data_IF_425697570325
#
_entry.id   IF_425697570325
#
_cell.length_a   1.000
_cell.length_b   1.000
_cell.length_c   1.000
_cell.angle_alpha   90.00
_cell.angle_beta   90.00
_cell.angle_gamma   90.00
#
_symmetry.space_group_name_H-M   'P 1'
#
loop_
_entity.id
_entity.type
_entity.pdbx_description
1 polymer ?
#
# COMPACT_ATOMS: atom_id res chain seq x y z
N UNK A 1 15.29 -11.53 5.08
CA UNK A 1 14.51 -10.92 5.90
C UNK A 1 13.86 -11.93 6.75
N UNK A 2 13.62 -11.34 8.25
CA UNK A 2 13.09 -11.62 9.51
C UNK A 2 11.56 -11.08 9.71
N UNK A 3 10.61 -12.37 9.63
CA UNK A 3 9.22 -11.93 9.98
C UNK A 3 8.42 -12.67 11.35
N UNK A 4 8.35 -11.61 11.69
CA UNK A 4 7.65 -12.13 13.38
C UNK A 4 6.26 -11.83 13.12
N UNK A 5 5.69 -12.75 13.14
CA UNK A 5 4.00 -12.86 13.41
C UNK A 5 2.92 -13.32 13.89
N UNK A 6 2.03 -13.18 14.40
CA UNK A 6 1.72 -14.41 15.18
C UNK A 6 0.42 -15.29 14.05
N UNK A 7 0.25 -14.83 12.41
CA UNK A 7 0.24 -16.04 11.96
C UNK A 7 1.04 -15.96 10.61
N UNK A 8 0.96 -17.24 9.62
CA UNK A 8 1.20 -17.22 8.45
C UNK A 8 0.84 -16.52 7.31
N UNK A 9 1.38 -16.01 6.02
CA UNK A 9 0.63 -15.55 4.98
C UNK A 9 1.49 -16.66 3.69
N UNK A 10 1.32 -16.49 2.39
CA UNK A 10 1.85 -16.82 1.12
C UNK A 10 3.27 -16.86 1.48
N UNK A 11 3.89 -15.83 1.36
CA UNK A 11 5.25 -14.95 0.93
C UNK A 11 5.93 -15.57 2.33
N UNK A 12 5.75 -15.83 3.69
CA UNK A 12 6.21 -16.24 4.58
C UNK A 12 7.29 -17.15 4.27
N UNK A 13 7.25 -18.45 3.14
CA UNK A 13 8.08 -19.41 2.62
C UNK A 13 9.52 -19.00 1.78
N UNK A 14 9.16 -17.55 1.45
CA UNK A 14 10.12 -16.48 0.68
C UNK A 14 11.38 -16.87 1.70
N UNK A 15 11.25 -16.90 3.21
CA UNK A 15 12.15 -17.10 3.81
C UNK A 15 13.54 -18.18 3.73
N UNK A 16 12.53 -19.36 3.47
CA UNK A 16 13.42 -20.35 2.74
C UNK A 16 14.39 -20.40 2.03
N UNK A 17 13.78 -20.06 0.89
CA UNK A 17 13.67 -19.55 -0.36
C UNK A 17 15.19 -18.42 -0.72
N UNK A 18 14.74 -17.29 0.08
CA UNK A 18 16.15 -16.52 -0.16
C UNK A 18 17.05 -16.29 1.17
N UNK A 19 16.63 -16.67 2.46
CA UNK A 19 17.19 -16.76 3.49
C UNK A 19 16.93 -16.36 5.00
N UNK A 20 17.20 -16.01 6.13
CA UNK A 20 17.01 -15.30 7.02
C UNK A 20 18.32 -14.00 7.05
N UNK A 21 17.68 -13.17 7.03
CA UNK A 21 18.52 -11.40 7.70
C UNK A 21 17.53 -11.53 9.05
N UNK A 22 18.61 -11.33 9.93
CA UNK A 22 17.79 -11.09 11.31
C UNK A 22 18.42 -9.05 11.35
N UNK A 23 18.55 -8.50 10.31
CA UNK A 23 18.88 -7.07 10.55
C UNK A 23 17.60 -6.62 9.69
N UNK A 24 17.20 -6.97 8.80
CA UNK A 24 15.59 -6.85 7.99
C UNK A 24 14.84 -7.48 9.12
N UNK A 25 13.84 -6.62 9.51
CA UNK A 25 13.13 -7.17 10.59
C UNK A 25 12.20 -6.88 9.98
N UNK A 26 10.58 -7.51 9.57
CA UNK A 26 9.11 -6.87 9.23
C UNK A 26 8.11 -7.70 10.66
N UNK A 27 7.80 -6.44 11.45
CA UNK A 27 6.98 -7.05 12.83
C UNK A 27 5.89 -6.75 12.41
N UNK A 28 4.87 -8.13 12.19
CA UNK A 28 3.47 -8.10 11.88
C UNK A 28 2.28 -7.94 13.05
N UNK A 29 3.24 -8.25 14.40
CA UNK A 29 2.26 -8.59 15.62
C UNK A 29 1.66 -7.67 15.95
N UNK A 30 1.36 -6.35 15.20
CA UNK A 30 0.31 -5.24 15.25
C UNK A 30 -0.49 -5.16 13.67
N UNK A 31 -0.89 -6.33 13.36
CA UNK A 31 -1.68 -6.37 12.08
C UNK A 31 -3.01 -5.92 12.78
N UNK A 32 -3.90 -5.32 11.56
CA UNK A 32 -5.03 -5.47 11.25
C UNK A 32 -6.02 -6.68 10.90
N UNK A 33 -6.32 -7.00 11.88
CA UNK A 33 -7.70 -8.36 11.77
C UNK A 33 -8.84 -8.21 11.08
N UNK A 34 -8.36 -8.25 9.78
CA UNK A 34 -9.69 -8.10 8.73
C UNK A 34 -10.17 -9.72 7.71
N UNK A 35 -11.22 -10.16 7.81
CA UNK A 35 -11.89 -10.90 7.27
C UNK A 35 -12.18 -10.64 5.77
N UNK A 36 -11.98 -11.50 4.79
CA UNK A 36 -12.39 -11.34 3.16
C UNK A 36 -13.78 -10.78 3.63
N UNK A 37 -14.68 -11.13 3.86
CA UNK A 37 -16.34 -11.05 3.92
C UNK A 37 -16.55 -9.86 4.71
N UNK A 38 -15.95 -9.27 6.18
CA UNK A 38 -16.25 -8.05 6.17
C UNK A 38 -15.49 -7.07 5.39
N UNK A 39 -14.17 -7.39 4.87
CA UNK A 39 -13.47 -6.53 3.95
C UNK A 39 -14.82 -5.62 2.58
N UNK A 40 -15.16 -6.82 1.78
CA UNK A 40 -15.72 -6.38 0.90
C UNK A 40 -17.22 -6.48 0.88
N UNK A 41 -17.62 -6.51 1.96
CA UNK A 41 -19.32 -5.82 2.21
C UNK A 41 -19.99 -4.76 2.16
N UNK A 42 -20.79 -4.01 1.51
CA UNK A 42 -21.05 -2.68 1.52
C UNK A 42 -22.73 -2.74 2.68
N UNK A 43 -22.30 -1.66 3.16
CA UNK A 43 -23.85 -1.34 3.48
C UNK A 43 -25.09 -1.04 2.72
N UNK A 44 -26.22 -0.38 2.93
CA UNK A 44 -27.39 -0.26 2.36
C UNK A 44 -27.34 0.92 1.49
N UNK A 45 -26.04 2.12 2.21
CA UNK A 45 -26.53 3.05 1.15
C UNK A 45 -24.97 2.84 0.12
N UNK A 46 -24.22 2.19 0.63
CA UNK A 46 -22.79 2.13 -0.16
C UNK A 46 -22.95 1.15 -1.53
N UNK A 47 -23.76 0.24 -1.02
CA UNK A 47 -24.58 -0.84 -2.03
C UNK A 47 -25.57 0.09 -3.35
N UNK A 48 -26.62 1.02 -2.54
CA UNK A 48 -27.05 1.65 -3.57
C UNK A 48 -26.69 2.49 -4.49
N UNK A 49 -25.09 3.28 -3.83
CA UNK A 49 -24.21 4.31 -4.74
C UNK A 49 -23.07 3.39 -5.60
N UNK A 50 -23.14 1.92 -5.15
CA UNK A 50 -22.57 0.98 -6.38
C UNK A 50 -23.01 0.78 -7.35
N UNK A 51 -24.49 0.51 -7.23
CA UNK A 51 -25.67 0.46 -8.10
C UNK A 51 -26.22 1.45 -8.66
N UNK A 52 -26.16 2.71 -8.12
CA UNK A 52 -26.72 4.03 -8.72
C UNK A 52 -25.85 4.82 -9.52
N UNK A 53 -24.51 4.76 -9.08
CA UNK A 53 -23.40 5.28 -9.99
C UNK A 53 -23.27 4.64 -11.76
N UNK A 54 -24.32 4.69 -12.88
CA UNK A 54 -23.78 4.75 -14.03
C UNK A 54 -23.55 5.98 -14.77
N UNK A 55 -22.41 6.43 -14.06
CA UNK A 55 -21.83 8.10 -14.11
C UNK A 55 -20.91 7.99 -12.91
N UNK A 56 -19.70 8.15 -13.64
CA UNK A 56 -18.35 8.85 -12.66
C UNK A 56 -17.43 8.72 -13.31
N UNK A 57 -15.61 8.14 -12.58
CA UNK A 57 -14.82 8.88 -13.02
C UNK A 57 -14.14 7.22 -13.94
N UNK A 58 -13.43 6.98 -14.76
CA UNK A 58 -12.99 5.50 -15.55
C UNK A 58 -11.66 5.50 -15.34
N UNK A 59 -11.03 3.97 -14.20
CA UNK A 59 -9.49 4.35 -14.55
C UNK A 59 -9.13 3.37 -16.10
N UNK A 60 -8.49 4.41 -16.79
CA UNK A 60 -7.58 4.34 -17.86
C UNK A 60 -6.63 4.76 -18.44
N UNK A 61 -5.13 3.80 -18.62
CA UNK A 61 -4.15 4.41 -18.98
C UNK A 61 -4.27 4.95 -17.48
N UNK A 62 -4.12 4.26 -16.34
CA UNK A 62 -3.25 5.21 -14.88
C UNK A 62 -4.19 6.22 -14.41
N UNK A 63 -5.06 6.58 -15.51
CA UNK A 63 -6.00 7.69 -14.84
C UNK A 63 -7.54 8.06 -14.74
N UNK A 64 -8.31 8.55 -14.18
CA UNK A 64 -9.32 8.50 -13.94
C UNK A 64 -10.20 9.54 -14.68
N UNK A 65 -11.19 8.97 -15.81
CA UNK A 65 -11.90 10.00 -16.84
C UNK A 65 -13.50 10.01 -16.62
N UNK A 66 -14.45 10.50 -16.94
CA UNK A 66 -15.74 10.38 -16.89
C UNK A 66 -16.74 9.42 -17.73
N UNK A 67 -17.67 8.59 -17.41
CA UNK A 67 -18.59 7.96 -18.07
C UNK A 67 -19.85 8.26 -18.72
N UNK A 68 -20.59 7.88 -19.39
CA UNK A 68 -22.19 8.16 -20.03
C UNK A 68 -22.48 7.18 -19.85
N UNK A 69 -24.25 7.01 -19.81
CA UNK A 69 -24.90 6.18 -18.55
C UNK A 69 -25.12 4.98 -19.95
N UNK A 70 -25.26 4.49 -20.96
CA UNK A 70 -25.76 3.44 -22.28
C UNK A 70 -24.75 2.11 -22.03
N UNK A 71 -23.14 2.59 -21.87
CA UNK A 71 -22.13 1.32 -21.75
C UNK A 71 -22.63 0.08 -21.15
N UNK A 72 -23.00 0.40 -19.73
CA UNK A 72 -23.00 -0.02 -18.57
C UNK A 72 -23.91 -1.56 -18.20
N UNK A 73 -24.53 -1.96 -18.89
CA UNK A 73 -25.46 -3.35 -18.57
C UNK A 73 -25.19 -4.46 -18.75
N UNK A 74 -24.14 -4.66 -19.58
CA UNK A 74 -23.20 -5.62 -20.28
C UNK A 74 -22.24 -6.42 -19.62
N UNK A 75 -21.43 -5.90 -18.53
CA UNK A 75 -20.61 -6.30 -17.54
C UNK A 75 -20.32 -6.29 -16.04
N UNK A 76 -20.31 -7.18 -15.46
CA UNK A 76 -20.10 -6.91 -14.13
C UNK A 76 -19.00 -5.70 -13.77
N UNK A 77 -19.49 -5.16 -12.19
CA UNK A 77 -19.28 -4.54 -11.46
C UNK A 77 -18.18 -4.83 -10.72
N UNK A 78 -16.83 -4.28 -10.31
CA UNK A 78 -16.01 -4.86 -9.17
C UNK A 78 -16.02 -3.12 -8.32
N UNK A 79 -15.86 -3.42 -7.27
CA UNK A 79 -15.36 -2.43 -6.09
C UNK A 79 -13.96 -1.63 -6.35
N UNK A 80 -13.91 -0.97 -6.37
CA UNK A 80 -12.31 -0.50 -6.21
C UNK A 80 -11.53 -0.38 -4.98
N UNK A 81 -10.59 -0.64 -4.52
CA UNK A 81 -9.67 -0.78 -3.64
C UNK A 81 -8.55 -0.75 -3.86
N UNK A 82 -7.33 -0.29 -2.67
CA UNK A 82 -6.08 -0.08 -3.13
C UNK A 82 -4.86 -0.30 -2.20
N UNK A 83 -3.88 -1.52 -1.83
CA UNK A 83 -2.87 -1.61 -1.92
C UNK A 83 -1.46 -1.29 -1.60
N UNK A 84 -1.21 -1.05 -0.86
CA UNK A 84 0.70 -0.50 -0.97
C UNK A 84 1.07 -1.70 -0.09
N UNK A 85 2.07 -2.11 -0.84
CA UNK A 85 3.44 -3.59 -0.84
C UNK A 85 4.67 -2.59 -0.72
N UNK A 86 5.30 -2.51 0.02
CA UNK A 86 6.51 -1.57 0.39
C UNK A 86 6.14 -0.07 -0.12
N UNK A 87 7.18 0.04 -1.10
CA UNK A 87 6.01 1.51 -1.95
C UNK A 87 5.57 0.99 -3.66
N UNK A 88 5.32 -0.17 -4.02
CA UNK A 88 4.38 -0.78 -4.89
C UNK A 88 3.10 -0.51 -4.76
N UNK A 89 2.24 -0.06 -5.56
CA UNK A 89 0.82 0.47 -5.63
C UNK A 89 0.29 -0.75 -6.17
N UNK A 90 -0.75 -1.03 -5.52
CA UNK A 90 -1.83 -2.53 -6.19
C UNK A 90 -3.10 -1.76 -5.85
N UNK A 91 -3.46 -2.23 -7.37
CA UNK A 91 -5.25 -1.31 -7.51
C UNK A 91 -6.18 -3.41 -6.90
N UNK A 92 -7.19 -3.28 -6.70
CA UNK A 92 -7.67 -4.43 -6.04
C UNK A 92 -9.14 -3.79 -6.65
N UNK A 93 -9.67 -4.87 -7.31
CA UNK A 93 -11.40 -4.52 -7.80
C UNK A 93 -12.10 -5.86 -7.55
N UNK A 94 -12.92 -6.14 -6.81
CA UNK A 94 -13.68 -6.98 -6.23
C UNK A 94 -15.28 -6.54 -6.20
N UNK A 95 -15.70 -8.24 -6.52
CA UNK A 95 -17.21 -8.00 -6.77
C UNK A 95 -17.28 -9.78 -6.12
N UNK A 96 -18.88 -10.02 -5.27
CA UNK A 96 -19.20 -11.76 -5.15
C UNK A 96 -18.21 -12.38 -4.85
N UNK A 97 -16.90 -12.29 -4.13
CA UNK A 97 -16.24 -13.08 -3.25
C UNK A 97 -14.71 -13.76 -4.57
N UNK A 98 -15.20 -12.91 -5.77
CA UNK A 98 -14.10 -12.52 -6.48
C UNK A 98 -12.83 -11.58 -6.69
N UNK A 99 -11.68 -11.60 -6.52
CA UNK A 99 -10.61 -10.06 -6.37
C UNK A 99 -9.88 -11.06 -7.48
N UNK A 100 -9.88 -9.51 -8.20
CA UNK A 100 -8.90 -9.30 -8.95
C UNK A 100 -7.89 -8.08 -8.47
N UNK A 101 -6.78 -8.23 -9.81
CA UNK A 101 -5.89 -6.73 -9.46
C UNK A 101 -5.35 -6.21 -10.56
N UNK A 102 -4.39 -5.02 -10.62
CA UNK A 102 -4.07 -4.74 -11.53
C UNK A 102 -3.15 -5.19 -12.49
N UNK A 103 -2.27 -6.26 -11.11
CA UNK A 103 -1.52 -7.33 -12.33
C UNK A 103 -2.05 -8.21 -13.11
N UNK A 104 -3.13 -8.44 -12.88
CA UNK A 104 -4.18 -9.20 -13.71
C UNK A 104 -4.05 -8.65 -15.03
N UNK A 105 -3.96 -7.27 -15.13
CA UNK A 105 -5.16 -6.85 -16.67
C UNK A 105 -3.93 -6.95 -17.64
N UNK A 106 -4.71 -7.64 -18.72
CA UNK A 106 -4.72 -7.54 -20.49
C UNK A 106 -4.22 -6.35 -20.38
N UNK A 107 -2.79 -6.02 -21.21
CA UNK A 107 -2.18 -4.95 -21.83
C UNK A 107 -3.41 -4.47 -23.25
N UNK A 108 -4.79 -3.92 -22.93
CA UNK A 108 -5.37 -4.11 -23.84
C UNK A 108 -5.64 -2.14 -24.15
N UNK A 109 -6.27 -2.19 -25.85
CA UNK A 109 -6.34 -0.54 -25.66
C UNK A 109 -7.26 0.18 -25.10
N UNK A 110 -6.93 0.88 -24.20
CA UNK A 110 -7.48 1.84 -22.65
C UNK A 110 -8.65 2.72 -23.69
N UNK A 111 -9.13 2.64 -24.62
CA UNK A 111 -9.99 3.69 -25.13
C UNK A 111 -11.66 3.31 -24.25
N UNK A 112 -12.19 2.04 -23.75
CA UNK A 112 -13.40 1.72 -23.81
C UNK A 112 -13.74 2.13 -21.64
N UNK A 113 -12.93 1.92 -21.09
CA UNK A 113 -13.12 2.59 -19.63
C UNK A 113 -13.80 0.86 -19.15
N UNK A 114 -12.98 -0.59 -19.86
CA UNK A 114 -13.76 -1.75 -18.86
C UNK A 114 -12.28 -2.35 -18.53
N UNK A 115 -12.21 -2.60 -18.07
CA UNK A 115 -10.89 -3.52 -16.96
C UNK A 115 -11.11 -4.70 -17.90
N UNK A 116 -9.85 -5.43 -19.02
CA UNK A 116 -9.88 -6.66 -19.07
C UNK A 116 -8.87 -7.15 -18.53
N UNK A 117 -9.14 -8.61 -17.88
CA UNK A 117 -8.49 -8.88 -17.23
C UNK A 117 -7.46 -10.40 -18.17
N UNK A 118 -6.56 -11.12 -17.36
CA UNK A 118 -6.17 -11.98 -18.21
C UNK A 118 -6.76 -13.41 -18.10
N UNK A 119 -7.90 -13.71 -17.85
CA UNK A 119 -9.06 -14.49 -18.12
C UNK A 119 -10.52 -14.16 -19.32
N UNK A 120 -9.95 -12.97 -19.88
CA UNK A 120 -10.94 -12.34 -20.81
C UNK A 120 -12.03 -11.85 -20.13
N UNK A 121 -11.91 -11.73 -18.48
CA UNK A 121 -13.50 -10.77 -18.05
C UNK A 121 -12.59 -9.80 -18.35
N UNK A 122 -14.26 -9.42 -18.52
CA UNK A 122 -14.14 -7.53 -18.85
C UNK A 122 -15.60 -6.85 -17.67
N UNK A 123 -14.75 -5.96 -17.04
CA UNK A 123 -15.62 -5.49 -16.01
C UNK A 123 -14.97 -3.95 -15.49
N UNK A 124 -16.48 -3.42 -14.96
CA UNK A 124 -16.78 -2.13 -14.60
C UNK A 124 -15.82 -1.88 -13.16
N UNK A 125 -14.75 -0.99 -13.12
CA UNK A 125 -13.97 -0.68 -11.89
C UNK A 125 -15.06 0.62 -11.29
N UNK A 126 -15.45 0.50 -9.58
CA UNK A 126 -16.27 1.73 -9.27
C UNK A 126 -15.73 2.02 -8.15
N UNK A 127 -15.09 3.21 -8.45
CA UNK A 127 -13.80 4.03 -7.84
C UNK A 127 -14.33 5.06 -6.91
N UNK A 128 -14.55 5.10 -5.62
CA UNK A 128 -14.47 6.47 -4.79
C UNK A 128 -13.19 7.27 -4.55
N UNK A 129 -12.10 6.95 -5.48
CA UNK A 129 -10.75 7.44 -5.15
C UNK A 129 -10.98 8.07 -7.19
N UNK A 130 -10.64 9.36 -6.71
CA UNK A 130 -10.83 10.38 -7.58
C UNK A 130 -10.06 10.78 -8.82
N UNK A 131 -8.76 11.05 -8.37
CA UNK A 131 -7.44 11.51 -8.77
C UNK A 131 -6.46 10.65 -8.76
N UNK A 132 -6.51 9.45 -8.37
CA UNK A 132 -5.68 8.50 -7.41
C UNK A 132 -5.17 8.04 -9.17
N UNK A 133 -3.99 8.06 -9.87
CA UNK A 133 -3.64 7.54 -10.67
C UNK A 133 -2.43 6.19 -10.45
N UNK A 134 -2.35 5.03 -11.54
CA UNK A 134 -1.46 4.49 -11.48
C UNK A 134 0.19 4.51 -10.43
N UNK A 135 0.28 6.00 -10.29
CA UNK A 135 1.38 6.72 -9.72
C UNK A 135 1.50 7.74 -8.27
N UNK A 136 0.10 7.10 -7.73
CA UNK A 136 -0.25 7.80 -6.10
C UNK A 136 0.37 7.02 -5.35
N UNK A 137 0.95 8.03 -4.29
CA UNK A 137 1.74 7.83 -3.11
C UNK A 137 0.79 7.46 -2.40
N UNK A 138 1.19 6.64 -0.79
CA UNK A 138 0.45 6.80 0.29
C UNK A 138 -0.09 8.17 0.47
N UNK A 139 0.61 9.21 0.74
CA UNK A 139 0.78 10.78 0.93
C UNK A 139 -0.25 11.17 -0.02
N UNK A 140 -0.79 11.36 -0.89
CA UNK A 140 -1.92 11.17 -1.88
C UNK A 140 -2.86 10.66 -1.40
N UNK A 141 -3.40 9.56 -1.35
CA UNK A 141 -4.18 8.75 -0.81
C UNK A 141 -5.18 9.38 0.46
N UNK A 142 -3.86 9.44 1.58
CA UNK A 142 -4.38 10.19 2.87
C UNK A 142 -4.65 11.70 2.36
N UNK A 143 -4.35 12.37 1.85
CA UNK A 143 -4.57 13.67 1.25
C UNK A 143 -6.23 13.86 0.77
N UNK A 144 -6.25 12.44 -0.12
CA UNK A 144 -7.91 12.24 -1.09
C UNK A 144 -9.30 12.15 0.07
N UNK A 145 -8.56 11.13 1.04
CA UNK A 145 -9.36 10.84 2.58
C UNK A 145 -9.63 12.13 3.49
N UNK A 146 -8.48 12.76 3.67
CA UNK A 146 -8.69 14.07 4.76
C UNK A 146 -10.03 14.76 3.83
N UNK A 147 -9.78 15.19 2.94
CA UNK A 147 -10.23 16.63 2.26
C UNK A 147 -10.99 15.66 0.77
N UNK A 148 -12.32 15.46 0.88
CA UNK A 148 -12.96 14.75 -0.09
C UNK A 148 -13.30 16.29 -0.53
N UNK A 149 -13.10 16.24 -1.80
CA UNK A 149 -13.50 16.70 -3.10
C UNK A 149 -14.68 18.19 -2.78
N UNK A 150 -16.04 17.70 -2.03
CA UNK A 150 -17.26 18.37 -1.35
C UNK A 150 -17.70 18.00 -0.51
N UNK A 151 -16.45 18.26 0.58
CA UNK A 151 -17.02 18.58 1.90
C UNK A 151 -16.58 19.80 2.67
N UNK A 152 -17.04 20.72 3.34
CA UNK A 152 -16.89 21.43 4.54
C UNK A 152 -16.77 21.35 5.48
N UNK A 153 -16.64 19.83 5.59
CA UNK A 153 -16.13 19.10 7.37
C UNK A 153 -15.25 17.97 6.98
N UNK A 154 -14.24 17.88 7.72
CA UNK A 154 -13.19 16.91 8.33
C UNK A 154 -14.14 15.50 8.22
N UNK A 155 -13.73 14.68 7.35
CA UNK A 155 -14.63 13.42 7.59
C UNK A 155 -13.03 12.85 8.63
N UNK A 156 -13.12 12.61 9.87
CA UNK A 156 -13.16 11.86 10.51
C UNK A 156 -12.28 10.33 9.84
N UNK A 157 -11.04 10.03 9.78
CA UNK A 157 -10.95 8.83 9.80
C UNK A 157 -11.50 7.72 10.64
N UNK A 158 -12.76 8.25 11.01
CA UNK A 158 -13.25 6.96 12.36
C UNK A 158 -13.35 5.76 12.46
N UNK A 159 -12.50 4.73 11.12
CA UNK A 159 -13.35 3.41 11.36
C UNK A 159 -12.33 2.68 10.95
N UNK A 160 -10.75 2.95 10.94
CA UNK A 160 -9.59 2.25 11.82
C UNK A 160 -9.22 2.33 13.30
N UNK A 161 -10.24 1.66 13.85
CA UNK A 161 -9.92 1.24 15.20
C UNK A 161 -9.13 -0.07 15.53
N UNK A 162 -7.72 -0.05 15.73
CA UNK A 162 -7.22 -0.98 16.60
C UNK A 162 -7.55 -0.46 18.49
N UNK A 163 -8.39 -1.69 18.63
CA UNK A 163 -9.04 -1.44 20.37
C UNK A 163 -9.83 -0.25 20.76
N UNK A 164 -10.10 0.28 19.92
CA UNK A 164 -10.41 1.76 20.48
C UNK A 164 -9.53 2.90 20.11
N UNK A 165 -8.61 2.88 19.35
CA UNK A 165 -7.09 3.15 18.76
C UNK A 165 -7.15 3.78 17.79
N UNK A 166 -7.37 4.91 17.45
CA UNK A 166 -7.28 5.92 15.69
C UNK A 166 -5.64 5.81 14.95
N UNK A 167 -5.69 5.21 14.08
CA UNK A 167 -4.24 4.72 13.57
C UNK A 167 -3.52 5.86 13.19
N UNK A 168 -2.35 6.73 13.19
CA UNK A 168 -1.53 7.75 13.02
C UNK A 168 -1.24 7.78 11.54
N UNK A 169 -1.49 8.95 11.00
CA UNK A 169 -0.43 8.76 9.64
C UNK A 169 0.57 8.87 9.42
N UNK A 170 1.51 8.95 10.49
CA UNK A 170 2.93 8.34 10.50
C UNK A 170 2.80 6.53 10.30
N UNK A 171 2.50 6.44 10.83
CA UNK A 171 2.16 4.26 11.68
C UNK A 171 1.72 3.84 9.85
N UNK A 172 0.61 5.06 9.23
CA UNK A 172 0.42 4.37 7.96
C UNK A 172 1.62 4.69 7.17
N UNK A 173 2.37 5.07 7.00
CA UNK A 173 3.49 5.98 5.99
C UNK A 173 4.60 5.34 6.08
N UNK A 174 4.59 4.43 7.50
CA UNK A 174 5.67 3.54 7.89
C UNK A 174 5.47 2.20 7.64
N UNK A 175 4.39 1.97 7.65
CA UNK A 175 3.63 0.81 7.52
C UNK A 175 3.98 -0.18 6.34
N UNK A 176 4.86 -1.51 6.37
CA UNK A 176 5.26 -2.55 5.18
C UNK A 176 3.95 -2.64 4.21
N UNK A 177 3.17 -2.98 4.91
CA UNK A 177 2.00 -3.29 3.75
C UNK A 177 0.62 -1.97 4.22
N UNK A 178 -0.34 -1.70 3.61
CA UNK A 178 -1.17 -0.82 4.04
C UNK A 178 -2.24 -0.69 2.62
N UNK A 179 -3.49 -1.45 3.35
CA UNK A 179 -4.40 -1.42 2.33
C UNK A 179 -5.67 0.18 2.67
N UNK A 180 -6.11 0.67 1.46
CA UNK A 180 -7.15 1.43 1.41
C UNK A 180 -8.47 0.84 1.44
N UNK A 181 -9.17 1.24 1.31
CA UNK A 181 -10.64 0.83 0.77
C UNK A 181 -11.54 2.15 1.35
N UNK A 182 -12.19 2.97 -0.06
CA UNK A 182 -13.02 4.45 0.60
C UNK A 182 -14.47 3.59 -0.39
N UNK A 183 -15.56 4.13 0.64
CA UNK A 183 -17.03 4.26 -0.44
C UNK A 183 -17.19 5.31 0.04
N UNK A 184 -18.60 5.61 -0.30
CA UNK A 184 -19.42 6.59 -0.28
C UNK A 184 -19.28 7.48 1.56
N UNK A 185 -19.63 6.64 1.91
CA UNK A 185 -20.13 6.82 3.58
C UNK A 185 -18.50 6.21 4.45
N UNK A 186 -17.72 5.19 3.72
CA UNK A 186 -16.71 4.46 4.68
C UNK A 186 -15.61 4.67 3.90
N UNK A 187 -14.92 5.70 4.73
CA UNK A 187 -12.99 5.01 4.62
C UNK A 187 -12.56 4.19 5.72
N UNK A 188 -11.87 3.09 5.04
CA UNK A 188 -11.42 2.02 5.33
C UNK A 188 -9.82 1.60 5.67
N UNK A 189 -8.82 1.46 6.36
CA UNK A 189 -7.74 1.88 6.26
C UNK A 189 -7.00 0.29 7.05
N UNK A 190 -6.34 -0.70 6.34
CA UNK A 190 -5.82 -1.66 7.54
C UNK A 190 -4.14 -1.57 6.87
N UNK A 191 -3.25 -1.86 8.61
CA UNK A 191 -2.29 -2.00 8.34
C UNK A 191 -1.36 -3.27 8.75
N UNK A 192 -0.94 -3.99 7.51
CA UNK A 192 -0.07 -4.90 7.55
C UNK A 192 -1.34 -6.27 7.50
N UNK A 193 -2.59 -5.87 6.92
CA UNK A 193 -3.32 -7.04 7.07
C UNK A 193 -2.91 -8.25 6.83
N UNK A 194 -3.46 -9.40 7.37
CA UNK A 194 -2.72 -10.99 6.67
C UNK A 194 -3.88 -10.80 4.81
N UNK A 195 -3.28 -11.08 4.11
CA UNK A 195 -3.17 -10.90 2.48
C UNK A 195 -4.46 -12.56 2.55
N UNK A 196 -3.43 -13.40 3.26
CA UNK A 196 -4.70 -14.99 3.00
C UNK A 196 -5.75 -14.72 3.77
N UNK A 197 -6.51 -14.08 4.86
CA UNK A 197 -7.12 -12.98 5.38
C UNK A 197 -7.96 -12.64 4.45
N UNK A 198 -7.85 -11.69 4.43
CA UNK A 198 -8.57 -10.96 2.99
C UNK A 198 -8.74 -11.64 1.82
N UNK A 199 -8.08 -12.84 1.18
CA UNK A 199 -8.46 -13.28 -0.06
C UNK A 199 -7.61 -13.07 -1.35
N UNK A 200 -6.87 -12.00 -0.67
CA UNK A 200 -5.85 -11.57 -1.79
C UNK A 200 -4.45 -12.48 -2.21
N UNK A 201 -4.39 -13.28 -3.06
CA UNK A 201 -3.31 -13.42 -3.67
C UNK A 201 -2.76 -13.21 -4.45
N UNK A 202 -1.39 -12.95 -4.27
CA UNK A 202 -0.18 -11.70 -5.00
C UNK A 202 0.80 -12.80 -5.26
N UNK A 203 1.94 -12.29 -6.21
CA UNK A 203 3.01 -13.32 -6.70
C UNK A 203 3.74 -13.40 -5.04
N UNK A 204 4.43 -14.66 -4.23
CA UNK A 204 4.45 -14.57 -3.27
C UNK A 204 6.43 -13.80 -3.32
N UNK A 205 7.13 -13.98 -4.75
CA UNK A 205 8.24 -13.47 -5.12
C UNK A 205 8.05 -11.09 -5.05
N UNK A 206 7.25 -11.41 -5.52
CA UNK A 206 6.99 -9.82 -5.76
C UNK A 206 6.74 -9.34 -4.34
N UNK A 207 5.71 -9.79 -3.29
CA UNK A 207 5.53 -9.50 -2.20
C UNK A 207 6.81 -9.25 -1.18
N UNK A 208 7.47 -10.62 -1.26
CA UNK A 208 8.56 -10.45 -0.68
C UNK A 208 9.67 -9.21 -1.09
N UNK A 209 10.01 -8.91 -2.14
CA UNK A 209 10.97 -8.17 -2.89
C UNK A 209 10.53 -6.98 -2.59
N UNK A 210 9.56 -6.48 -2.77
CA UNK A 210 9.07 -5.22 -2.62
C UNK A 210 8.62 -5.03 -1.15
N UNK A 211 8.89 -6.02 0.18
CA UNK A 211 9.14 -5.72 1.64
C UNK A 211 10.30 -5.62 1.78
N UNK A 212 11.46 -6.42 1.16
CA UNK A 212 12.69 -6.01 1.77
C UNK A 212 13.24 -4.88 1.10
N UNK A 213 12.87 -4.10 -0.19
CA UNK A 213 13.60 -3.49 -0.95
C UNK A 213 12.82 -1.62 0.11
N UNK A 214 11.63 -1.99 0.08
CA UNK A 214 11.09 -1.23 1.77
C UNK A 214 11.98 -1.03 2.71
N UNK A 215 12.22 -2.51 3.68
CA UNK A 215 12.71 -2.12 4.89
C UNK A 215 14.26 -1.81 4.47
N UNK A 216 14.97 -2.41 3.98
CA UNK A 216 16.43 -1.99 3.51
C UNK A 216 16.47 -0.21 3.27
N UNK A 217 15.55 0.45 2.08
CA UNK A 217 15.50 1.94 2.18
C UNK A 217 15.17 2.38 3.72
N UNK A 218 14.22 2.11 4.31
CA UNK A 218 14.11 2.82 5.99
C UNK A 218 15.50 2.31 6.79
N UNK A 219 16.30 1.39 6.65
CA UNK A 219 17.33 0.82 7.56
C UNK A 219 18.49 2.00 7.20
N UNK A 220 18.75 2.34 5.90
CA UNK A 220 19.08 2.91 5.80
C UNK A 220 18.94 4.59 5.72
N UNK A 221 17.81 5.04 5.59
CA UNK A 221 17.36 6.29 6.07
C UNK A 221 17.65 6.57 7.48
N UNK A 222 17.74 5.08 8.40
CA UNK A 222 18.04 5.60 10.04
C UNK A 222 19.36 5.26 10.19
N UNK A 223 20.05 4.99 9.22
CA UNK A 223 21.72 5.23 9.42
C UNK A 223 22.25 6.11 10.23
N UNK A 224 22.51 6.84 11.08
CA UNK A 224 23.25 7.72 11.41
C UNK A 224 24.41 8.24 10.01
N UNK A 225 24.18 9.14 9.28
CA UNK A 225 25.14 9.82 8.02
C UNK A 225 26.53 9.93 9.49
N UNK A 226 27.50 8.87 9.29
CA UNK A 226 28.37 8.73 10.10
C UNK A 226 29.33 9.65 9.28
N UNK A 227 29.34 10.84 9.11
CA UNK A 227 30.64 11.97 9.35
C UNK A 227 31.19 11.05 10.86
N UNK A 228 31.79 10.30 10.77
CA UNK A 228 32.98 10.31 11.96
C UNK A 228 33.71 10.70 11.73
N UNK A 229 33.75 11.98 12.96
CA UNK A 229 34.46 13.36 13.07
C UNK A 229 35.65 12.83 13.22
N UNK A 230 36.65 13.60 12.14
CA UNK A 230 38.11 13.09 11.67
C UNK A 230 38.97 12.90 12.87
N UNK A 231 38.61 14.06 14.20
CA UNK A 231 39.25 13.03 15.39
C UNK A 231 39.12 11.61 15.47
N UNK A 232 37.81 11.13 15.45
CA UNK A 232 37.93 9.45 16.05
C UNK A 232 38.47 8.75 14.58
N UNK A 233 38.74 9.39 13.72
CA UNK A 233 39.87 8.92 12.03
C UNK A 233 41.02 8.96 12.95
N UNK A 234 41.32 10.03 13.50
CA UNK A 234 42.98 10.23 13.66
C UNK A 234 43.26 8.95 14.56
N UNK A 235 42.30 9.80 15.97
CA UNK A 235 43.07 8.57 17.09
C UNK A 235 42.78 6.39 16.85
N UNK A 236 42.06 6.86 15.95
CA UNK A 236 41.37 5.15 15.25
C UNK A 236 43.31 4.38 14.38
N UNK A 237 43.83 5.69 13.91
CA UNK A 237 44.86 5.20 13.29
C UNK A 237 46.58 5.48 14.13
N UNK A 238 46.20 5.84 15.32
CA UNK A 238 46.97 5.83 16.14
C UNK A 238 48.35 7.35 15.83
N UNK A 239 47.53 7.90 15.39
CA UNK A 239 48.12 9.48 15.43
C UNK A 239 48.03 10.19 16.31
N UNK A 240 49.28 10.43 17.53
CA UNK A 240 49.34 10.96 18.21
C UNK A 240 49.33 12.80 17.97
N UNK A 241 48.33 13.04 18.44
CA UNK A 241 47.52 14.75 18.11
C UNK A 241 49.07 15.88 18.77
N UNK A 242 49.75 15.15 19.90
CA UNK A 242 50.37 16.01 20.45
C UNK A 242 52.16 16.26 20.28
N UNK A 243 52.77 15.31 19.27
CA UNK A 243 53.93 15.69 19.37
C UNK A 243 53.89 15.75 17.76
N UNK A 244 54.58 16.22 16.73
CA UNK A 244 55.06 17.28 15.39
C UNK A 244 56.35 16.39 15.86
N UNK A 245 56.62 15.36 15.24
CA UNK A 245 58.63 14.61 15.20
C UNK A 245 59.49 15.49 14.46
N UNK A 246 58.85 17.30 13.95
CA UNK A 246 60.01 17.80 13.74
C UNK A 246 60.60 18.52 14.89
N UNK A 247 61.66 18.47 15.06
CA UNK A 247 62.40 19.11 16.03
C UNK A 247 62.76 20.62 15.11
N UNK A 248 62.12 21.47 16.57
CA UNK A 248 62.51 22.85 15.78
C UNK A 248 63.84 23.31 15.68
N UNK A 249 63.99 23.51 14.51
CA UNK A 249 65.79 23.48 14.03
C UNK A 249 65.24 25.52 14.79
N UNK A 250 66.08 25.96 15.43
CA UNK A 250 66.57 27.33 15.86
C UNK A 250 67.25 27.92 14.58
#
# INVERSE_FOLDING_TARGET
MKIISKFKDNYDFMVSKYGLDETLVYDRRNSTPVSADKLWKLNKIDQIDFERKLGGHRFAGGKFINLNKTDINDVPRLLHSIIFIGKKLVHIFAADGEIYTSLDLKETDNKTGILTFNNDLRAYPVSQFWQIGDRATREDILLDIKYPLDATCEKSLKNIVRDGKAISADEILNAPIVLFKKTKTTDFVAINPQLSAIGLYLDADFVWQSLVEFLSAKKDAQAPAGAIPNDIKIAGKGFDVKRSFRPNMK
#
